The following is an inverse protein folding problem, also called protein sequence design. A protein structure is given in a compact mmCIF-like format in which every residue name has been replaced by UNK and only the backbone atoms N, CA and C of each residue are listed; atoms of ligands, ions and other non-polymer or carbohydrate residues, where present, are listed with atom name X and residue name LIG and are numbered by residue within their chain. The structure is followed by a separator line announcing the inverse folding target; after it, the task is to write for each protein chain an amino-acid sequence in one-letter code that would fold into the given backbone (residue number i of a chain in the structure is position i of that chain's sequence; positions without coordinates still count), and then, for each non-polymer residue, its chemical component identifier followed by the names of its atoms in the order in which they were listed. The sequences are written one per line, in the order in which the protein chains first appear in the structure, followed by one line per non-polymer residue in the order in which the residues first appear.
data_IF_420528391279
#
_entry.id   IF_420528391279
#
_cell.length_a   1.000
_cell.length_b   1.000
_cell.length_c   1.000
_cell.angle_alpha   90.00
_cell.angle_beta   90.00
_cell.angle_gamma   90.00
#
_symmetry.space_group_name_H-M   'P 1'
#
loop_
_entity.id
_entity.type
_entity.pdbx_description
1 polymer ?
#
# COMPACT_ATOMS: atom_id res chain seq x y z
N UNK A 1 -1.41 -2.53 20.05
CA UNK A 1 -2.57 -3.86 18.85
C UNK A 1 -3.68 -3.02 17.92
N UNK A 2 -4.52 -2.70 18.99
CA UNK A 2 -5.68 -1.95 19.12
C UNK A 2 -5.20 -0.20 17.88
N UNK A 3 -4.87 0.32 18.37
CA UNK A 3 -4.08 1.34 17.68
C UNK A 3 -3.82 1.01 16.27
N UNK A 4 -3.19 0.14 15.83
CA UNK A 4 -2.67 0.04 14.43
C UNK A 4 -4.08 -0.36 13.71
N UNK A 5 -4.66 -0.89 13.64
CA UNK A 5 -6.04 -1.17 13.86
C UNK A 5 -6.72 -0.47 12.78
N UNK A 6 -7.44 0.22 13.91
CA UNK A 6 -7.84 1.64 13.88
C UNK A 6 -7.68 2.67 13.05
N UNK A 7 -5.96 2.98 13.11
CA UNK A 7 -5.55 3.92 12.22
C UNK A 7 -4.77 3.42 10.60
N UNK A 8 -4.92 1.93 10.15
CA UNK A 8 -5.00 1.35 9.01
C UNK A 8 -6.26 1.26 8.83
N UNK A 9 -7.32 1.24 9.58
CA UNK A 9 -9.03 1.76 9.04
C UNK A 9 -9.35 2.68 8.55
N UNK A 10 -8.90 4.04 9.39
CA UNK A 10 -8.95 5.47 8.73
C UNK A 10 -8.27 5.62 7.26
N UNK A 11 -7.34 5.12 7.22
CA UNK A 11 -6.45 5.77 6.26
C UNK A 11 -6.98 4.69 5.29
N UNK A 12 -7.81 3.81 4.74
CA UNK A 12 -8.40 3.13 3.82
C UNK A 12 -9.42 3.66 3.68
N UNK A 13 -10.53 4.39 4.82
CA UNK A 13 -11.33 4.77 4.73
C UNK A 13 -11.14 6.12 3.67
N UNK A 14 -10.69 7.43 4.08
CA UNK A 14 -9.71 7.99 3.60
C UNK A 14 -9.22 7.66 1.85
N UNK A 15 -8.56 6.68 1.91
CA UNK A 15 -7.97 6.25 0.04
C UNK A 15 -9.40 5.79 -0.88
N UNK A 16 -10.72 5.00 0.08
CA UNK A 16 -11.88 5.00 -0.41
C UNK A 16 -12.27 6.30 -1.36
N UNK A 17 -12.51 7.38 -0.80
CA UNK A 17 -13.08 8.90 -0.77
C UNK A 17 -12.35 9.48 -1.81
N UNK A 18 -10.76 8.89 -2.18
CA UNK A 18 -10.41 9.43 -2.75
C UNK A 18 -10.04 8.77 -4.24
N UNK A 19 -10.87 7.82 -4.60
CA UNK A 19 -11.19 6.54 -5.71
C UNK A 19 -10.04 5.49 -5.28
N UNK A 20 -9.49 5.07 -4.15
CA UNK A 20 -8.88 3.87 -3.94
C UNK A 20 -9.52 2.72 -4.01
N UNK A 21 -9.97 2.20 -4.69
CA UNK A 21 -10.84 0.96 -4.18
C UNK A 21 -10.20 -0.57 -3.77
N UNK A 22 -8.70 -0.71 -4.30
CA UNK A 22 -8.17 -1.64 -4.23
C UNK A 22 -7.54 -2.14 -3.15
N UNK A 23 -7.65 -1.34 -1.85
CA UNK A 23 -6.50 -1.95 -0.95
C UNK A 23 -6.70 -2.72 0.30
N UNK A 24 -5.90 -3.50 0.21
CA UNK A 24 -6.32 -4.59 1.14
C UNK A 24 -5.23 -4.58 2.19
N UNK A 25 -5.62 -5.53 3.49
CA UNK A 25 -4.85 -5.53 4.62
C UNK A 25 -4.00 -6.87 4.72
N UNK A 26 -2.88 -6.64 4.38
CA UNK A 26 -2.19 -8.60 4.39
C UNK A 26 -1.50 -8.51 5.55
N UNK A 27 -1.37 -7.55 6.55
CA UNK A 27 -0.37 -8.81 7.92
C UNK A 27 -0.52 -7.71 9.13
N UNK A 28 -1.97 -8.83 9.76
CA UNK A 28 -1.15 -8.24 11.28
C UNK A 28 -2.11 -6.71 11.39
N UNK A 29 -3.29 -6.33 10.52
CA UNK A 29 -3.37 -4.92 10.83
C UNK A 29 -2.59 -4.17 10.46
N UNK A 30 -1.64 -3.74 10.24
CA UNK A 30 -0.54 -3.02 10.24
C UNK A 30 0.20 -3.14 8.73
N UNK A 31 -0.36 -3.14 8.24
CA UNK A 31 0.46 -3.37 6.76
C UNK A 31 -0.70 -3.51 5.49
N UNK A 32 -1.30 -2.45 4.61
CA UNK A 32 -2.16 -2.31 3.84
C UNK A 32 -1.25 -2.06 2.57
N UNK A 33 -1.74 -3.12 1.55
CA UNK A 33 -1.73 -3.51 0.34
C UNK A 33 -2.32 -2.05 -0.83
N UNK A 34 -1.72 -1.10 -1.45
CA UNK A 34 -2.66 -0.28 -2.31
C UNK A 34 -2.71 -0.85 -3.86
N UNK A 35 -1.56 -1.02 -4.27
CA UNK A 35 -1.27 -1.77 -5.41
C UNK A 35 -0.26 -2.58 -5.41
N UNK A 36 -0.27 -3.64 -6.83
CA UNK A 36 0.98 -4.13 -6.78
C UNK A 36 2.61 -3.18 -6.39
N UNK A 37 3.02 -3.25 -5.38
CA UNK A 37 4.41 -2.73 -4.97
C UNK A 37 3.86 -1.05 -4.50
N UNK A 38 2.93 -1.37 -4.52
CA UNK A 38 2.43 0.30 -3.03
C UNK A 38 1.92 -0.52 -1.92
N UNK A 39 2.83 -0.02 -0.97
CA UNK A 39 2.52 -1.21 0.55
C UNK A 39 2.50 0.47 1.18
N UNK A 40 1.40 0.27 2.86
CA UNK A 40 1.72 1.45 3.90
C UNK A 40 1.59 0.81 4.70
N UNK A 41 2.21 1.15 5.88
CA UNK A 41 2.76 0.61 7.21
C UNK A 41 2.65 1.19 8.29
N UNK A 42 1.53 1.25 9.30
CA UNK A 42 1.74 1.44 10.31
C UNK A 42 2.47 1.38 11.78
N UNK A 43 3.23 2.53 11.92
CA UNK A 43 4.61 1.54 12.49
C UNK A 43 4.96 3.06 13.84
N UNK A 44 4.70 2.72 15.12
CA UNK A 44 5.28 3.60 16.10
C UNK A 44 4.78 5.03 16.03
N UNK A 45 3.27 5.17 15.63
CA UNK A 45 2.51 6.34 15.41
C UNK A 45 2.64 7.03 14.35
N UNK A 46 3.32 6.05 12.72
CA UNK A 46 3.72 7.20 12.15
C UNK A 46 2.98 5.91 10.95
N UNK A 47 2.40 6.54 9.20
CA UNK A 47 2.64 6.00 8.44
C UNK A 47 4.15 5.99 7.66
N UNK A 48 3.91 4.62 6.81
CA UNK A 48 5.26 4.74 6.02
C UNK A 48 4.88 3.57 4.76
N UNK A 49 5.39 4.69 3.89
CA UNK A 49 4.58 3.91 2.57
C UNK A 49 5.55 3.52 1.34
N UNK A 50 5.72 2.78 0.77
CA UNK A 50 6.89 2.22 -0.20
C UNK A 50 6.42 1.51 -1.47
N UNK A 51 7.40 1.75 -2.35
CA UNK A 51 6.91 1.57 -3.87
C UNK A 51 8.15 0.37 -4.40
N UNK A 52 7.42 -0.50 -5.05
CA UNK A 52 8.58 -1.44 -5.71
C UNK A 52 9.41 -2.07 -4.20
N UNK A 53 10.80 -2.26 -5.06
CA UNK A 53 11.66 -2.80 -4.26
C UNK A 53 12.80 -1.42 -3.85
N UNK A 54 11.85 -0.38 -4.31
CA UNK A 54 12.70 1.08 -3.66
C UNK A 54 12.26 1.52 -2.21
N UNK A 55 13.23 1.19 -1.09
CA UNK A 55 12.73 1.81 -0.10
C UNK A 55 12.39 3.56 0.13
N UNK A 56 11.59 3.97 -0.71
CA UNK A 56 11.48 5.28 -0.55
C UNK A 56 10.32 5.28 0.60
N UNK A 57 10.92 5.39 1.93
CA UNK A 57 9.92 5.75 3.14
C UNK A 57 9.71 7.50 3.33
N UNK A 58 8.70 7.55 3.06
CA UNK A 58 7.75 8.47 3.28
C UNK A 58 6.92 8.13 4.84
N UNK A 59 7.61 9.46 5.42
CA UNK A 59 6.85 8.94 7.08
C UNK A 59 5.87 9.97 7.10
N UNK A 60 5.42 10.20 8.07
CA UNK A 60 3.64 11.19 8.15
C UNK A 60 2.81 10.21 9.43
N UNK A 61 2.37 11.60 10.00
CA UNK A 61 1.14 10.86 11.45
C UNK A 61 -0.09 11.63 10.94
N UNK A 62 -0.24 11.91 9.92
CA UNK A 62 -1.50 12.45 9.81
C UNK A 62 -1.97 11.12 8.63
N UNK A 63 -3.71 10.89 8.38
CA UNK A 63 -3.43 9.37 7.81
C UNK A 63 -4.42 10.01 6.84
N UNK A 64 -5.05 11.17 6.17
CA UNK A 64 -5.35 12.35 5.52
C UNK A 64 -4.27 12.49 4.26
N UNK A 65 -3.62 12.92 4.54
CA UNK A 65 -1.74 13.95 4.04
C UNK A 65 -1.46 12.22 3.30
N UNK A 66 -1.51 11.04 4.59
CA UNK A 66 -0.99 9.99 4.12
C UNK A 66 -1.67 9.22 2.69
N UNK A 67 -3.27 9.58 2.59
CA UNK A 67 -3.86 9.32 1.65
C UNK A 67 -3.55 9.69 0.39
N UNK A 68 -3.29 11.29 0.61
CA UNK A 68 -3.57 11.96 -0.64
C UNK A 68 -2.28 11.42 -1.70
N UNK A 69 -1.16 11.62 -0.83
CA UNK A 69 0.47 10.36 -1.40
C UNK A 69 0.11 9.85 -2.29
N UNK A 70 -0.64 8.86 -1.46
CA UNK A 70 -0.72 7.75 -1.92
C UNK A 70 -1.56 7.50 -2.86
N UNK A 71 -2.82 8.02 -3.29
CA UNK A 71 -3.94 7.90 -4.12
C UNK A 71 -3.32 8.62 -5.37
N UNK A 72 -2.32 9.93 -4.97
CA UNK A 72 -1.97 10.84 -6.16
C UNK A 72 -0.65 9.82 -7.15
N UNK A 73 0.13 9.13 -6.06
CA UNK A 73 1.08 8.05 -6.43
C UNK A 73 0.53 6.85 -7.51
N UNK A 74 -0.70 6.29 -7.02
CA UNK A 74 -1.27 5.51 -7.40
C UNK A 74 -1.75 5.36 -8.69
N UNK A 75 -2.44 7.31 -8.78
CA UNK A 75 -3.15 7.82 -10.30
C UNK A 75 -1.97 7.55 -11.22
N UNK A 76 -1.05 7.76 -10.86
CA UNK A 76 0.51 8.23 -11.25
C UNK A 76 1.29 6.74 -11.87
N UNK A 77 1.11 6.27 -10.91
CA UNK A 77 1.36 4.65 -11.66
C UNK A 77 0.51 3.70 -12.46
N UNK A 78 -1.07 4.14 -12.42
CA UNK A 78 -1.96 3.55 -13.04
C UNK A 78 -2.00 3.99 -14.57
N UNK A 79 -1.40 5.74 -14.79
CA UNK A 79 -1.44 6.15 -15.64
C UNK A 79 -0.33 6.00 -16.98
N UNK A 80 1.15 5.41 -16.25
CA UNK A 80 2.28 5.05 -16.43
C UNK A 80 2.52 3.59 -16.24
N UNK A 81 2.31 2.88 -16.33
CA UNK A 81 3.15 1.68 -15.65
C UNK A 81 3.99 1.16 -15.53
N UNK A 82 5.00 1.28 -14.69
CA UNK A 82 6.74 1.80 -14.87
C UNK A 82 6.94 -0.24 -15.35
N UNK A 83 8.09 -0.10 -16.30
CA UNK A 83 8.82 -1.47 -16.27
C UNK A 83 8.72 -2.91 -15.24
N UNK A 84 9.52 -1.97 -13.77
CA UNK A 84 9.99 -3.13 -13.07
C UNK A 84 8.33 -3.42 -12.54
N UNK A 85 7.34 -3.26 -13.14
CA UNK A 85 5.81 -3.90 -12.21
C UNK A 85 5.24 -5.23 -12.96
N UNK A 86 6.16 -5.50 -13.98
CA UNK A 86 5.77 -6.49 -14.64
C UNK A 86 6.57 -7.82 -14.01
N UNK A 87 8.07 -7.23 -14.17
CA UNK A 87 9.45 -8.63 -12.87
C UNK A 87 8.27 -8.39 -11.72
N UNK A 88 7.82 -7.69 -10.91
CA UNK A 88 7.26 -7.68 -9.97
C UNK A 88 5.73 -8.12 -9.67
N UNK A 89 5.08 -8.21 -10.51
CA UNK A 89 4.11 -9.01 -10.92
C UNK A 89 4.33 -10.54 -11.30
N UNK A 90 4.81 -10.67 -11.91
CA UNK A 90 5.76 -12.08 -12.54
C UNK A 90 6.60 -12.70 -10.95
N UNK A 91 7.29 -12.12 -10.41
CA UNK A 91 7.55 -12.38 -8.97
C UNK A 91 6.32 -12.98 -8.09
N UNK A 92 5.62 -12.18 -8.21
CA UNK A 92 4.48 -12.36 -7.05
C UNK A 92 3.11 -13.31 -7.55
N UNK A 93 3.47 -13.29 -8.75
CA UNK A 93 1.86 -14.43 -9.31
C UNK A 93 2.78 -15.73 -9.81
N UNK A 94 4.01 -16.33 -10.00
CA UNK A 94 5.48 -16.98 -9.44
C UNK A 94 5.41 -17.73 -7.96
N UNK A 95 5.14 -16.95 -7.44
CA UNK A 95 4.99 -17.41 -5.55
C UNK A 95 3.71 -17.62 -5.39
N UNK A 96 2.72 -17.37 -6.24
CA UNK A 96 1.52 -18.14 -5.86
C UNK A 96 0.96 -19.27 -6.80
N UNK A 97 1.85 -19.48 -7.97
CA UNK A 97 1.92 -20.85 -8.49
C UNK A 97 2.35 -22.03 -7.24
N UNK A 98 2.95 -21.87 -6.38
CA UNK A 98 3.57 -23.33 -5.73
C UNK A 98 3.52 -23.24 -4.43
N UNK A 99 2.20 -22.48 -3.73
CA UNK A 99 1.56 -22.95 -2.86
C UNK A 99 -0.24 -23.01 -2.88
N UNK A 100 -0.52 -23.91 -3.80
CA UNK A 100 -2.45 -24.45 -3.25
C UNK A 100 -2.07 -25.40 -3.69
N UNK A 101 -2.35 -26.75 -2.34
CA UNK A 101 -2.48 -27.96 -2.66
C UNK A 101 -3.97 -28.07 -3.02
#
# INVERSE_FOLDING_TARGET
MTDCRAAMAKLRVELEGLGVTDAYVVCDDAILSVWIGLVVTFRDGFYRWQEGVVKRRHLGTDPVGCAIRVARRYAELHAEIPPWWEELAKTLRGETAERYP
#
